data_IF_096306395373
#
_entry.id   IF_096306395373
#
_cell.length_a   1.000
_cell.length_b   1.000
_cell.length_c   1.000
_cell.angle_alpha   90.00
_cell.angle_beta   90.00
_cell.angle_gamma   90.00
#
_symmetry.space_group_name_H-M   'P 1'
#
loop_
_entity.id
_entity.type
_entity.pdbx_description
1 polymer ?
#
# COMPACT_ATOMS: atom_id res chain seq x y z
N UNK A 1 -22.06 -17.14 -21.18
CA UNK A 1 -20.33 -16.82 -21.75
C UNK A 1 -19.78 -17.55 -21.75
N UNK A 2 -19.55 -18.79 -22.27
CA UNK A 2 -18.72 -19.93 -22.14
C UNK A 2 -16.96 -19.51 -21.88
N UNK A 3 -16.80 -20.20 -21.09
CA UNK A 3 -14.79 -20.13 -20.43
C UNK A 3 -14.26 -20.76 -21.34
N UNK A 4 -13.72 -20.35 -22.12
CA UNK A 4 -12.66 -21.15 -23.62
C UNK A 4 -12.18 -22.36 -23.19
N UNK A 5 -12.63 -23.20 -23.57
CA UNK A 5 -12.39 -24.39 -24.00
C UNK A 5 -11.00 -24.87 -24.52
N UNK A 6 -9.82 -24.35 -23.96
CA UNK A 6 -8.51 -24.91 -24.28
C UNK A 6 -7.25 -23.91 -23.89
N UNK A 7 -7.47 -23.32 -22.57
CA UNK A 7 -6.59 -22.53 -22.00
C UNK A 7 -5.45 -23.75 -21.24
N UNK A 8 -4.41 -23.99 -22.24
CA UNK A 8 -3.12 -24.78 -21.71
C UNK A 8 -1.85 -23.56 -21.26
N UNK A 9 -2.60 -23.44 -19.51
CA UNK A 9 -2.20 -22.41 -18.91
C UNK A 9 -0.79 -23.15 -18.73
N UNK A 10 0.20 -22.40 -19.05
CA UNK A 10 2.11 -22.86 -18.81
C UNK A 10 2.30 -22.66 -17.74
N UNK A 11 3.02 -23.38 -17.16
CA UNK A 11 3.73 -23.87 -15.63
C UNK A 11 4.25 -22.56 -15.26
N UNK A 12 5.21 -21.90 -16.38
CA UNK A 12 5.89 -20.19 -15.90
C UNK A 12 4.75 -19.07 -15.51
N UNK A 13 3.80 -19.37 -16.18
CA UNK A 13 2.45 -18.91 -16.04
C UNK A 13 1.43 -18.64 -14.49
N UNK A 14 1.81 -20.16 -13.99
CA UNK A 14 1.31 -20.11 -12.83
C UNK A 14 2.34 -20.16 -11.84
N UNK A 15 3.84 -20.13 -12.07
CA UNK A 15 4.69 -19.79 -11.44
C UNK A 15 5.41 -18.20 -10.82
N UNK A 16 4.61 -17.46 -12.14
CA UNK A 16 4.28 -15.96 -12.06
C UNK A 16 3.81 -15.48 -11.51
N UNK A 17 2.61 -15.64 -11.27
CA UNK A 17 1.13 -15.18 -10.72
C UNK A 17 1.34 -15.70 -9.32
N UNK A 18 2.03 -16.78 -9.24
CA UNK A 18 2.43 -17.46 -7.33
C UNK A 18 3.32 -16.29 -6.99
N UNK A 19 4.51 -16.14 -7.49
CA UNK A 19 5.33 -14.72 -7.05
C UNK A 19 4.58 -13.45 -6.98
N UNK A 20 3.95 -12.95 -7.90
CA UNK A 20 3.25 -11.76 -7.93
C UNK A 20 1.87 -11.65 -6.71
N UNK A 21 1.16 -13.23 -6.43
CA UNK A 21 0.92 -12.86 -5.36
C UNK A 21 1.35 -13.00 -3.90
N UNK A 22 2.61 -13.99 -3.81
CA UNK A 22 3.19 -14.28 -2.83
C UNK A 22 3.86 -12.74 -2.21
N UNK A 23 4.68 -12.10 -3.41
CA UNK A 23 4.95 -10.29 -3.12
C UNK A 23 3.90 -9.73 -2.42
N UNK A 24 2.55 -9.61 -3.33
CA UNK A 24 1.29 -9.12 -2.44
C UNK A 24 1.20 -9.27 -0.98
N UNK A 25 0.70 -10.56 -0.90
CA UNK A 25 0.17 -11.25 0.47
C UNK A 25 1.75 -10.92 1.72
N UNK A 26 2.50 -10.86 1.40
CA UNK A 26 3.55 -10.95 2.43
C UNK A 26 3.76 -9.86 2.28
N UNK A 27 3.66 -8.38 1.99
CA UNK A 27 3.95 -6.90 2.26
C UNK A 27 5.16 -6.85 2.00
N UNK A 28 5.92 -7.53 0.78
CA UNK A 28 7.46 -7.49 0.25
C UNK A 28 7.40 -5.89 -0.61
N UNK A 29 6.18 -5.54 -0.74
CA UNK A 29 6.13 -4.35 -2.15
C UNK A 29 5.07 -3.34 -1.46
N UNK A 30 5.19 -2.03 -1.92
CA UNK A 30 4.22 -1.42 -1.38
C UNK A 30 3.10 -1.50 -1.38
N UNK A 31 2.41 -1.65 -0.14
CA UNK A 31 0.71 -1.87 -0.12
C UNK A 31 -0.11 -1.14 -1.03
N UNK A 32 -0.98 -1.62 -1.72
CA UNK A 32 -2.16 -0.72 -2.23
C UNK A 32 -3.25 -0.50 -0.69
N UNK A 33 -3.42 0.28 -0.08
CA UNK A 33 -4.09 0.46 1.02
C UNK A 33 -5.70 0.57 -0.05
N UNK A 34 -6.49 -0.63 0.61
CA UNK A 34 -7.91 -0.19 0.49
C UNK A 34 -8.64 0.00 1.65
N UNK A 35 -9.43 1.44 1.62
CA UNK A 35 -10.86 1.41 2.80
C UNK A 35 -10.07 2.56 3.74
N UNK A 36 -8.94 3.38 3.51
CA UNK A 36 -7.62 3.96 4.67
C UNK A 36 -7.87 5.44 4.41
N UNK A 37 -8.41 5.77 2.83
CA UNK A 37 -8.31 6.77 2.48
C UNK A 37 -8.11 8.54 3.04
N UNK A 38 -8.98 8.40 3.84
CA UNK A 38 -9.26 9.05 5.20
C UNK A 38 -8.21 9.31 6.01
N UNK A 39 -7.86 7.98 6.05
CA UNK A 39 -5.65 8.15 7.33
C UNK A 39 -4.85 8.70 6.59
N UNK A 40 -5.01 7.99 5.21
CA UNK A 40 -4.08 8.81 4.40
C UNK A 40 -4.20 9.73 4.36
N UNK A 41 -5.31 10.65 4.17
CA UNK A 41 -5.72 12.00 3.75
C UNK A 41 -4.91 12.39 4.97
N UNK A 42 -5.45 12.29 6.39
CA UNK A 42 -5.42 12.91 7.16
C UNK A 42 -4.05 13.14 7.90
N UNK A 43 -2.87 11.57 7.21
CA UNK A 43 -1.85 11.39 8.02
C UNK A 43 -0.91 12.47 6.84
N UNK A 44 -0.99 12.59 5.62
CA UNK A 44 -0.32 13.04 4.32
C UNK A 44 -0.70 14.95 4.88
N UNK A 45 -2.17 15.12 5.21
CA UNK A 45 -1.73 16.59 5.24
C UNK A 45 -0.82 16.82 6.35
N UNK A 46 -0.96 16.23 7.73
CA UNK A 46 -0.32 16.67 8.81
C UNK A 46 1.66 16.59 8.09
N UNK A 47 1.92 15.51 7.45
CA UNK A 47 3.51 15.88 6.77
C UNK A 47 3.54 16.86 5.83
N UNK A 48 2.58 17.08 5.16
CA UNK A 48 2.73 17.86 4.32
C UNK A 48 2.95 19.25 4.85
N UNK A 49 2.46 20.38 5.80
CA UNK A 49 2.41 21.01 6.61
C UNK A 49 3.73 20.79 7.39
N UNK A 50 4.11 20.43 8.02
CA UNK A 50 5.08 19.83 8.63
C UNK A 50 6.78 20.13 7.78
N UNK A 51 6.64 19.37 6.29
CA UNK A 51 7.42 19.77 5.81
C UNK A 51 7.70 20.94 4.88
N UNK A 52 6.59 21.06 4.06
CA UNK A 52 6.37 21.94 3.22
C UNK A 52 6.26 23.47 4.04
N UNK A 53 5.71 23.34 5.01
CA UNK A 53 5.18 24.58 5.61
C UNK A 53 6.10 24.92 7.00
N UNK A 54 6.71 24.06 7.67
CA UNK A 54 7.56 24.10 8.45
C UNK A 54 6.76 24.16 10.41
N UNK A 55 5.19 23.31 9.93
CA UNK A 55 4.25 23.56 11.06
C UNK A 55 5.17 22.17 12.31
N UNK A 56 5.51 22.28 13.11
CA UNK A 56 5.98 21.12 14.21
C UNK A 56 4.67 20.83 15.01
N UNK A 57 3.91 19.66 13.99
CA UNK A 57 2.80 19.35 14.39
C UNK A 57 3.04 17.31 15.23
N UNK A 58 2.27 17.21 15.47
CA UNK A 58 2.64 15.05 16.11
C UNK A 58 0.71 15.09 15.87
N UNK A 59 1.13 13.44 15.84
CA UNK A 59 -0.10 12.59 15.29
C UNK A 59 0.01 11.48 15.83
N UNK A 60 -0.97 10.61 16.40
CA UNK A 60 -0.76 9.45 17.40
C UNK A 60 -1.82 8.65 16.31
N UNK A 61 -1.56 7.25 15.95
CA UNK A 61 -1.96 6.28 15.25
C UNK A 61 -2.27 5.42 16.29
N UNK A 62 -3.60 5.41 16.33
CA UNK A 62 -4.30 4.32 16.91
C UNK A 62 -5.15 2.85 16.36
N UNK A 63 -5.26 1.68 17.26
CA UNK A 63 -5.92 0.99 16.31
C UNK A 63 -5.57 -0.52 16.88
N UNK A 64 -5.84 -1.56 16.31
CA UNK A 64 -6.07 -3.06 16.83
C UNK A 64 -4.58 -3.60 16.14
N UNK A 65 -4.00 -4.84 16.68
CA UNK A 65 -2.94 -5.37 16.01
C UNK A 65 -3.50 -6.13 14.98
N UNK A 66 -2.80 -5.69 13.41
CA UNK A 66 -2.74 -6.03 11.94
C UNK A 66 -4.02 -4.70 11.38
N UNK A 67 -4.08 -3.49 11.81
CA UNK A 67 -5.52 -2.81 11.19
C UNK A 67 -4.58 -2.00 10.30
N UNK A 68 -3.35 -2.38 9.45
CA UNK A 68 -2.58 -1.40 8.65
C UNK A 68 -1.95 0.02 8.89
N UNK A 69 -1.98 -0.10 10.48
CA UNK A 69 -1.15 1.75 11.33
C UNK A 69 0.27 1.66 10.71
N UNK A 70 1.18 0.46 10.42
CA UNK A 70 2.18 0.76 9.75
C UNK A 70 2.54 1.20 8.33
N UNK A 71 1.38 0.45 7.75
CA UNK A 71 1.53 0.79 6.35
C UNK A 71 1.09 1.61 5.82
N UNK A 72 -0.28 2.30 6.43
CA UNK A 72 -0.58 3.99 6.09
C UNK A 72 0.77 4.99 6.03
N UNK A 73 1.21 4.77 7.06
CA UNK A 73 2.68 6.32 7.48
C UNK A 73 3.11 5.28 6.42
N UNK A 74 3.77 4.17 6.02
CA UNK A 74 4.44 3.41 5.00
C UNK A 74 4.51 3.54 4.11
N UNK A 75 2.91 4.23 3.30
CA UNK A 75 2.34 4.24 2.21
C UNK A 75 3.37 5.19 1.46
N UNK A 76 2.53 6.49 2.51
CA UNK A 76 2.64 7.81 2.57
C UNK A 76 4.59 8.04 2.30
N UNK A 77 4.98 7.78 2.77
CA UNK A 77 6.36 7.93 2.66
C UNK A 77 7.10 7.61 1.52
N UNK A 78 6.56 6.44 0.68
CA UNK A 78 7.47 5.67 0.08
C UNK A 78 6.69 6.26 -1.22
N UNK A 79 5.49 6.74 -1.12
CA UNK A 79 5.07 7.25 -2.49
C UNK A 79 5.35 9.03 -2.75
N UNK A 80 5.78 9.50 -1.31
CA UNK A 80 6.07 10.75 -1.77
C UNK A 80 7.89 11.08 -2.08
N UNK A 81 8.07 9.97 -1.36
CA UNK A 81 10.32 9.61 -1.40
C UNK A 81 10.05 9.90 -2.89
N UNK A 82 9.21 9.67 -3.94
CA UNK A 82 9.42 9.86 -5.25
C UNK A 82 8.94 11.05 -6.09
N UNK A 83 8.77 11.87 -5.16
CA UNK A 83 8.53 13.51 -5.97
C UNK A 83 9.38 14.66 -5.46
N UNK A 84 10.38 14.16 -5.13
CA UNK A 84 11.58 15.16 -4.80
C UNK A 84 12.89 14.04 -5.43
#
# INVERSE_FOLDING_TARGET
MGMPKNLKVDYNQVQNAKNILMNKLTGRGIPDLIGLDKQYETLYNVLDRTVEHGESNSILVLGPRGSGKTSVSYNICAYEHFRY
#
